data_IF_290036631973
#
_entry.id   IF_290036631973
#
_cell.length_a   1.000
_cell.length_b   1.000
_cell.length_c   1.000
_cell.angle_alpha   90.00
_cell.angle_beta   90.00
_cell.angle_gamma   90.00
#
_symmetry.space_group_name_H-M   'P 1'
#
loop_
_entity.id
_entity.type
_entity.pdbx_description
1 polymer ?
#
# COMPACT_ATOMS: atom_id res chain seq x y z
N UNK A 1 -13.41 -4.30 2.62
CA UNK A 1 -12.98 -3.45 3.83
C UNK A 1 -11.92 -3.45 4.06
N UNK A 2 -11.07 -2.30 4.21
CA UNK A 2 -9.51 -1.79 4.89
C UNK A 2 -9.08 -0.95 5.97
N UNK A 3 -7.84 -1.92 6.55
CA UNK A 3 -7.36 -1.48 7.40
C UNK A 3 -6.05 -1.00 7.43
N UNK A 4 -5.37 0.25 7.70
CA UNK A 4 -3.70 -0.04 7.23
C UNK A 4 -2.97 -0.70 8.20
N UNK A 5 -1.87 -0.88 8.11
CA UNK A 5 -0.83 -1.11 9.11
C UNK A 5 0.39 -0.01 8.86
N UNK A 6 0.76 0.63 9.88
CA UNK A 6 2.01 1.64 9.53
C UNK A 6 3.37 0.74 10.05
N UNK A 7 3.86 0.22 9.01
CA UNK A 7 5.25 -0.83 9.34
C UNK A 7 6.52 -0.14 10.08
N UNK A 8 6.52 1.38 10.13
CA UNK A 8 7.75 2.34 10.59
C UNK A 8 7.03 2.31 12.15
N UNK A 9 5.99 1.87 11.98
CA UNK A 9 5.62 2.23 14.09
C UNK A 9 5.94 0.98 14.13
N UNK A 10 5.66 -0.10 13.80
CA UNK A 10 6.00 -1.52 14.27
C UNK A 10 7.48 -1.32 14.85
N UNK A 11 8.35 -0.88 13.31
CA UNK A 11 9.73 -1.07 13.97
C UNK A 11 10.07 0.47 14.99
N UNK A 12 9.70 1.32 14.88
CA UNK A 12 10.00 2.03 16.26
C UNK A 12 9.95 1.13 17.94
N UNK A 13 8.65 0.49 17.75
CA UNK A 13 8.47 0.15 18.84
C UNK A 13 8.83 -0.97 19.06
N UNK A 14 10.15 -2.06 18.23
CA UNK A 14 10.63 -3.12 18.00
C UNK A 14 11.84 -2.58 18.41
N UNK A 15 12.51 -1.24 18.02
CA UNK A 15 14.07 -0.86 18.05
C UNK A 15 14.53 -0.60 16.96
N UNK A 16 16.02 -0.49 16.92
CA UNK A 16 16.86 -0.68 15.67
C UNK A 16 16.98 -2.22 15.81
N UNK A 17 17.28 -2.79 14.65
CA UNK A 17 18.14 -3.54 14.33
C UNK A 17 17.77 -4.93 14.92
N UNK A 18 16.21 -4.26 14.94
CA UNK A 18 15.27 -5.35 15.66
C UNK A 18 14.38 -5.87 14.92
N UNK A 19 15.08 -6.92 14.06
CA UNK A 19 13.99 -7.24 12.87
C UNK A 19 12.79 -8.71 12.91
N UNK A 20 13.45 -8.95 13.79
CA UNK A 20 12.18 -10.24 14.59
C UNK A 20 11.34 -9.45 15.56
N UNK A 21 11.34 -8.40 16.46
CA UNK A 21 10.81 -7.84 17.23
C UNK A 21 9.82 -7.20 16.65
N UNK A 22 10.45 -6.50 15.23
CA UNK A 22 9.28 -5.55 14.09
C UNK A 22 8.31 -6.91 13.63
N UNK A 23 8.44 -8.03 13.29
CA UNK A 23 8.22 -8.87 12.53
C UNK A 23 6.96 -9.49 13.66
N UNK A 24 7.25 -9.55 15.14
CA UNK A 24 6.02 -9.81 16.25
C UNK A 24 5.57 -8.49 16.54
N UNK A 25 5.96 -7.18 16.36
CA UNK A 25 4.99 -6.21 16.53
C UNK A 25 3.93 -6.05 15.19
N UNK A 26 4.19 -6.48 13.91
CA UNK A 26 3.72 -6.64 12.96
C UNK A 26 2.45 -8.07 13.17
N UNK A 27 3.02 -8.73 13.43
CA UNK A 27 1.82 -9.84 14.32
C UNK A 27 0.46 -9.54 15.00
N UNK A 28 1.21 -8.71 15.95
CA UNK A 28 0.30 -8.03 16.72
C UNK A 28 -0.39 -7.20 16.54
N UNK A 29 -0.13 -6.57 15.26
CA UNK A 29 -0.87 -5.74 14.81
C UNK A 29 -1.99 -6.00 14.03
N UNK A 30 -1.79 -7.19 12.94
CA UNK A 30 -2.09 -8.00 12.05
C UNK A 30 -3.12 -8.51 13.15
N UNK A 31 -3.28 -9.03 14.16
CA UNK A 31 -4.42 -9.64 14.80
C UNK A 31 -5.56 -8.26 15.39
N UNK A 32 -5.14 -6.88 15.74
CA UNK A 32 -5.69 -5.69 15.60
C UNK A 32 -6.30 -5.73 14.57
N UNK A 33 -5.82 -5.90 13.41
CA UNK A 33 -6.47 -5.78 12.34
C UNK A 33 -8.02 -6.26 12.18
N UNK A 34 -7.37 -7.73 11.96
CA UNK A 34 -8.28 -8.88 12.44
C UNK A 34 -9.72 -8.74 13.31
N UNK A 35 -9.34 -8.27 14.76
CA UNK A 35 -10.36 -7.73 15.44
C UNK A 35 -11.15 -6.27 15.00
N UNK A 36 -10.63 -5.63 14.04
CA UNK A 36 -11.13 -4.42 13.83
C UNK A 36 -12.10 -4.64 12.34
N UNK A 37 -11.60 -5.60 11.63
CA UNK A 37 -12.70 -6.39 10.53
C UNK A 37 -14.21 -6.81 11.18
N UNK A 38 -13.63 -7.56 12.51
CA UNK A 38 -14.80 -8.49 13.10
C UNK A 38 -15.78 -6.89 13.36
N UNK A 39 -15.66 -6.57 13.94
CA UNK A 39 -16.31 -4.96 14.56
C UNK A 39 -16.87 -4.67 13.43
N UNK A 40 -15.74 -4.21 12.65
CA UNK A 40 -16.77 -3.29 11.54
C UNK A 40 -17.94 -4.44 10.23
N UNK A 41 -17.60 -5.32 10.18
CA UNK A 41 -18.05 -6.78 9.49
C UNK A 41 -19.83 -6.61 10.65
N UNK A 42 -19.59 -6.71 11.86
CA UNK A 42 -20.76 -6.88 12.77
C UNK A 42 -21.42 -5.63 12.67
N UNK A 43 -21.11 -4.26 12.84
CA UNK A 43 -21.41 -3.28 12.69
C UNK A 43 -22.62 -3.14 11.66
N UNK A 44 -21.66 -2.98 10.37
CA UNK A 44 -22.43 -2.88 8.64
C UNK A 44 -23.40 -4.10 8.60
N UNK A 45 -23.56 -5.49 9.01
CA UNK A 45 -24.45 -6.44 8.97
C UNK A 45 -25.56 -5.97 9.93
N UNK A 46 -25.40 -5.32 11.24
CA UNK A 46 -26.53 -4.53 12.01
C UNK A 46 -27.29 -3.33 11.17
N UNK A 47 -26.29 -2.93 10.35
CA UNK A 47 -26.79 -1.73 9.57
C UNK A 47 -28.01 -2.14 8.40
N UNK A 48 -27.48 -3.15 7.49
CA UNK A 48 -27.69 -4.02 6.74
C UNK A 48 -29.23 -4.75 6.89
N UNK A 49 -29.45 -4.95 7.89
CA UNK A 49 -30.80 -5.77 8.66
C UNK A 49 -31.92 -4.28 8.97
N UNK A 50 -31.57 -2.97 8.94
CA UNK A 50 -32.19 -2.27 9.56
C UNK A 50 -33.04 -1.36 8.23
N UNK A 51 -34.61 -1.99 8.14
CA UNK A 51 -34.92 -0.73 7.04
C UNK A 51 -35.05 1.02 7.27
N UNK A 52 -34.60 1.34 6.34
CA UNK A 52 -34.42 2.82 6.37
C UNK A 52 -32.95 3.01 6.65
N UNK A 53 -32.23 2.37 7.23
CA UNK A 53 -30.60 2.98 7.13
C UNK A 53 -29.72 2.76 6.11
N UNK A 54 -28.44 3.69 6.21
CA UNK A 54 -27.74 3.78 5.03
C UNK A 54 -27.49 2.05 4.07
N UNK A 55 -27.55 0.89 4.38
CA UNK A 55 -26.98 -0.07 4.13
C UNK A 55 -28.24 -0.91 3.79
N UNK A 56 -29.61 -0.48 4.05
CA UNK A 56 -30.48 -1.57 4.21
C UNK A 56 -30.65 -2.28 2.73
N UNK A 57 -30.83 -1.30 1.77
CA UNK A 57 -30.95 -1.64 0.49
C UNK A 57 -29.73 -2.66 -0.37
N UNK A 58 -28.09 -2.82 -0.08
CA UNK A 58 -27.73 -3.97 -0.04
C UNK A 58 -27.41 -5.22 0.53
N UNK A 59 -28.04 -4.70 1.98
CA UNK A 59 -28.91 -5.51 2.64
C UNK A 59 -29.87 -6.67 2.00
N UNK A 60 -30.38 -6.26 1.34
CA UNK A 60 -31.65 -7.17 0.90
C UNK A 60 -31.48 -7.62 0.06
N UNK A 61 -32.46 -8.97 0.21
CA UNK A 61 -31.96 -10.26 -0.70
C UNK A 61 -32.60 -10.08 -2.19
N UNK A 62 -32.42 -9.68 -3.22
CA UNK A 62 -32.49 -9.25 -4.38
C UNK A 62 -33.15 -10.69 -5.13
N UNK A 63 -33.22 -10.97 -6.37
CA UNK A 63 -34.25 -12.09 -7.22
C UNK A 63 -33.43 -13.15 -7.49
N UNK A 64 -31.87 -13.43 -7.15
CA UNK A 64 -31.25 -14.24 -7.16
C UNK A 64 -30.85 -15.10 -5.66
N UNK A 65 -31.63 -14.39 -4.54
CA UNK A 65 -31.79 -14.89 -3.42
C UNK A 65 -30.52 -14.65 -2.55
N UNK A 66 -29.99 -13.74 -2.92
CA UNK A 66 -29.03 -13.97 -2.03
C UNK A 66 -29.02 -11.65 -1.84
N UNK A 67 -28.09 -10.87 -1.27
CA UNK A 67 -27.93 -9.52 -1.20
C UNK A 67 -26.70 -9.16 -1.67
N UNK A 68 -26.95 -8.15 -2.04
CA UNK A 68 -25.58 -7.77 -2.89
C UNK A 68 -24.55 -7.35 -2.12
N UNK A 69 -24.48 -7.46 -1.03
CA UNK A 69 -23.33 -7.56 -0.27
C UNK A 69 -23.44 -8.22 0.79
N UNK A 70 -22.64 -9.27 0.21
CA UNK A 70 -23.15 -10.34 1.58
C UNK A 70 -21.59 -10.63 2.27
N UNK A 71 -21.19 -10.19 3.89
CA UNK A 71 -20.38 -10.09 4.45
C UNK A 71 -19.69 -12.06 4.89
N UNK A 72 -20.89 -12.83 4.53
CA UNK A 72 -20.82 -14.48 5.30
C UNK A 72 -19.71 -15.30 4.27
N UNK A 73 -19.89 -14.63 2.69
CA UNK A 73 -19.22 -15.19 1.43
C UNK A 73 -18.09 -14.98 1.86
N UNK A 74 -17.54 -16.12 1.06
CA UNK A 74 -16.59 -16.33 0.43
C UNK A 74 -15.87 -15.13 -0.43
N UNK A 75 -16.30 -14.81 -1.14
CA UNK A 75 -16.24 -13.63 -2.06
C UNK A 75 -15.92 -12.28 -1.90
N UNK A 76 -16.18 -12.25 0.11
CA UNK A 76 -15.83 -10.81 0.37
C UNK A 76 -14.68 -10.46 0.81
N UNK A 77 -14.33 -9.63 0.68
CA UNK A 77 -12.38 -9.78 0.79
C UNK A 77 -12.41 -8.39 1.71
N UNK A 78 -11.72 -9.06 2.86
CA UNK A 78 -11.71 -8.38 4.33
C UNK A 78 -9.59 -8.13 3.88
N UNK A 79 -9.63 -6.48 3.68
CA UNK A 79 -8.31 -6.41 3.69
C UNK A 79 -7.17 -5.94 4.34
N UNK A 80 -6.11 -6.29 4.32
CA UNK A 80 -4.99 -6.13 5.42
C UNK A 80 -4.14 -5.06 4.38
N UNK A 81 -4.31 -3.64 4.63
CA UNK A 81 -3.61 -2.42 3.82
C UNK A 81 -2.06 -2.78 4.70
N UNK A 82 -0.96 -2.01 3.64
CA UNK A 82 -0.04 -1.74 4.39
C UNK A 82 0.82 -0.38 4.02
N UNK A 83 1.77 0.42 4.79
CA UNK A 83 2.32 1.60 3.95
C UNK A 83 4.00 1.52 4.62
N UNK A 84 4.50 2.01 3.84
CA UNK A 84 5.90 2.38 4.50
C UNK A 84 6.80 1.87 4.69
N UNK A 85 7.14 0.50 3.71
CA UNK A 85 7.83 -0.44 4.07
C UNK A 85 8.87 0.12 3.77
N UNK A 86 9.64 0.81 3.07
CA UNK A 86 10.87 2.10 2.80
C UNK A 86 11.69 2.44 4.16
N UNK A 87 10.76 2.60 5.03
CA UNK A 87 11.37 3.79 6.31
C UNK A 87 11.46 3.12 7.11
N UNK A 88 10.46 1.45 7.16
CA UNK A 88 10.44 0.65 8.34
C UNK A 88 12.13 0.09 8.05
N UNK A 89 12.74 -0.22 6.82
CA UNK A 89 13.76 -0.56 6.22
C UNK A 89 14.95 -0.33 6.75
N UNK A 90 15.07 1.38 6.14
CA UNK A 90 15.68 2.34 6.84
C UNK A 90 15.82 2.76 8.56
N UNK A 91 14.85 2.49 8.91
CA UNK A 91 14.82 2.65 10.32
C UNK A 91 16.09 1.08 11.05
N UNK A 92 15.20 0.19 9.92
CA UNK A 92 15.92 -1.36 11.13
C UNK A 92 17.85 -1.04 11.04
N UNK A 93 18.13 -0.67 9.83
CA UNK A 93 19.32 -1.58 9.16
C UNK A 93 19.89 0.16 8.54
N UNK A 94 19.56 1.42 8.68
CA UNK A 94 20.04 2.35 7.77
C UNK A 94 19.61 2.77 6.30
N UNK A 95 19.47 1.30 5.63
CA UNK A 95 19.00 1.76 4.37
C UNK A 95 18.16 1.49 3.73
N UNK A 96 17.79 2.06 2.39
CA UNK A 96 16.30 2.52 1.76
C UNK A 96 16.42 0.56 0.98
N UNK A 97 15.19 0.69 0.43
CA UNK A 97 14.86 -0.81 -0.31
C UNK A 97 16.09 -0.87 -1.06
N UNK A 98 16.16 0.63 -2.18
CA UNK A 98 16.98 0.39 -3.23
C UNK A 98 18.88 0.66 -3.16
N UNK A 99 19.32 0.66 -1.74
CA UNK A 99 20.48 1.24 -1.76
C UNK A 99 21.40 0.22 -1.61
N UNK A 100 21.10 -1.47 -0.99
CA UNK A 100 20.89 -2.54 -1.24
C UNK A 100 20.60 -3.67 -0.74
N UNK A 101 21.22 -5.03 -1.60
CA UNK A 101 20.96 -6.09 -1.72
C UNK A 101 20.16 -6.52 -0.76
N UNK A 102 20.62 -6.61 1.43
CA UNK A 102 20.31 -6.60 2.27
C UNK A 102 19.25 -5.80 2.47
N UNK A 103 19.16 -4.61 2.19
CA UNK A 103 17.82 -3.78 2.43
C UNK A 103 16.76 -4.45 1.93
N UNK A 104 16.63 -4.88 0.76
CA UNK A 104 15.83 -4.93 -0.26
C UNK A 104 15.27 -6.48 0.06
N UNK A 105 16.06 -7.10 0.32
CA UNK A 105 16.00 -9.05 0.76
C UNK A 105 14.99 -8.11 2.80
N UNK A 106 15.70 -7.87 3.21
CA UNK A 106 15.18 -7.73 4.68
C UNK A 106 13.55 -6.96 4.24
N UNK A 107 13.11 -6.48 3.09
CA UNK A 107 12.09 -5.75 2.98
C UNK A 107 11.06 -6.79 1.98
N UNK A 108 11.58 -7.55 1.84
CA UNK A 108 10.79 -9.07 0.74
C UNK A 108 10.91 -10.06 2.02
N UNK A 109 11.07 -10.40 3.18
CA UNK A 109 10.92 -10.73 4.13
C UNK A 109 10.01 -10.40 5.02
N UNK A 110 10.37 -8.73 5.04
CA UNK A 110 9.06 -8.41 6.49
C UNK A 110 7.42 -8.80 5.18
N UNK A 111 7.37 -8.56 4.11
CA UNK A 111 6.12 -9.16 3.28
C UNK A 111 6.04 -10.13 3.40
N UNK A 112 6.61 -11.14 3.07
CA UNK A 112 6.66 -12.71 3.12
C UNK A 112 5.89 -12.93 4.36
N UNK A 113 6.44 -12.56 5.45
CA UNK A 113 5.89 -12.61 7.05
C UNK A 113 4.32 -12.39 6.94
N UNK A 114 4.22 -11.22 6.41
CA UNK A 114 2.60 -10.50 6.32
C UNK A 114 2.05 -11.38 5.58
N UNK A 115 2.04 -11.89 4.20
CA UNK A 115 1.50 -12.71 3.39
C UNK A 115 1.52 -14.10 3.84
N UNK A 116 2.76 -14.94 4.68
CA UNK A 116 1.88 -15.73 5.41
C UNK A 116 0.82 -15.81 6.28
N UNK A 117 1.79 -15.12 6.98
CA UNK A 117 0.58 -14.15 8.39
C UNK A 117 -1.07 -14.50 8.04
N UNK A 118 -1.16 -13.73 6.91
CA UNK A 118 -2.24 -13.75 6.28
C UNK A 118 -3.34 -14.91 5.86
N UNK A 119 -2.38 -15.81 4.66
CA UNK A 119 -2.90 -16.78 4.88
C UNK A 119 -3.04 -17.92 5.66
N UNK A 120 -2.32 -17.69 7.36
CA UNK A 120 -3.08 -18.50 8.29
C UNK A 120 -4.14 -18.02 8.49
N UNK A 121 -4.51 -16.52 8.94
CA UNK A 121 -5.90 -15.76 9.13
C UNK A 121 -6.94 -16.56 8.17
N UNK A 122 -6.94 -16.33 7.53
CA UNK A 122 -7.63 -16.86 6.17
C UNK A 122 -8.55 -18.58 6.22
N UNK A 123 -6.99 -19.31 6.53
CA UNK A 123 -7.61 -20.48 6.93
C UNK A 123 -8.22 -20.98 8.02
N UNK A 124 -7.71 -20.21 9.44
CA UNK A 124 -8.34 -20.10 10.99
C UNK A 124 -9.69 -19.45 10.76
N UNK A 125 -10.00 -18.37 10.73
CA UNK A 125 -11.32 -18.02 10.40
C UNK A 125 -12.41 -18.55 8.97
N UNK A 126 -11.80 -18.78 8.18
CA UNK A 126 -12.52 -19.29 6.96
C UNK A 126 -12.97 -17.80 6.27
N UNK A 127 -12.23 -16.85 6.34
CA UNK A 127 -12.47 -15.47 5.73
C UNK A 127 -11.50 -15.13 4.48
N UNK A 128 -12.17 -14.96 3.25
CA UNK A 128 -11.40 -14.08 2.97
C UNK A 128 -10.23 -12.91 2.99
N UNK A 129 -9.00 -13.34 3.32
CA UNK A 129 -8.50 -11.94 3.77
C UNK A 129 -7.40 -11.65 2.75
N UNK A 130 -7.10 -10.59 2.77
CA UNK A 130 -5.96 -9.78 1.60
C UNK A 130 -4.79 -9.03 1.80
N UNK A 131 -4.18 -8.83 1.40
CA UNK A 131 -2.97 -8.11 1.51
C UNK A 131 -3.20 -7.19 0.11
N UNK A 132 -3.05 -5.57 0.79
CA UNK A 132 -3.01 -4.65 -0.10
C UNK A 132 -2.13 -3.63 0.00
N UNK A 133 -1.49 -3.07 -1.16
CA UNK A 133 -1.28 -2.02 -1.22
C UNK A 133 -1.89 -0.19 -1.02
N UNK A 134 -1.98 -0.03 0.35
CA UNK A 134 -3.10 0.86 0.41
C UNK A 134 -3.12 2.13 -0.84
N UNK A 135 -3.91 2.77 -0.58
CA UNK A 135 -4.53 3.87 -1.65
C UNK A 135 -3.75 4.87 -0.62
N UNK A 136 -2.29 5.59 -0.49
CA UNK A 136 -1.98 5.94 0.82
C UNK A 136 -2.29 7.43 0.41
N UNK A 137 -3.33 7.97 -0.13
CA UNK A 137 -3.38 9.74 -0.07
C UNK A 137 -3.49 10.61 0.80
N UNK A 138 -4.56 9.89 1.85
CA UNK A 138 -4.51 10.47 3.02
C UNK A 138 -4.15 9.75 3.94
N UNK A 139 -3.71 8.97 4.05
CA UNK A 139 -3.33 7.51 5.00
C UNK A 139 -1.58 8.16 5.38
N UNK A 140 -0.86 8.48 4.54
CA UNK A 140 0.40 8.32 4.41
C UNK A 140 0.81 9.83 5.25
N UNK A 141 0.29 10.78 5.23
CA UNK A 141 0.45 12.11 5.81
C UNK A 141 0.25 11.93 7.41
N UNK A 142 -1.36 11.52 7.31
CA UNK A 142 -1.65 10.66 8.58
C UNK A 142 -0.82 10.17 9.77
N UNK A 143 -0.25 9.02 9.15
CA UNK A 143 0.38 8.41 9.89
C UNK A 143 1.64 8.80 10.18
N UNK A 144 2.20 9.69 9.41
CA UNK A 144 3.56 10.20 9.59
C UNK A 144 3.04 11.47 10.83
N UNK A 145 2.28 12.14 10.82
CA UNK A 145 2.00 13.37 11.47
C UNK A 145 1.41 12.69 12.92
N UNK A 146 1.26 11.54 13.28
CA UNK A 146 1.04 10.51 14.42
C UNK A 146 2.31 10.40 14.95
N UNK A 147 3.33 9.68 14.13
CA UNK A 147 4.28 9.46 14.64
C UNK A 147 5.46 10.29 14.97
N UNK A 148 5.45 11.47 13.88
CA UNK A 148 6.14 12.69 14.79
C UNK A 148 5.79 13.28 16.09
N UNK A 149 4.46 12.99 16.44
CA UNK A 149 4.05 13.67 17.76
C UNK A 149 4.45 12.24 18.93
N UNK A 150 4.70 10.85 18.29
CA UNK A 150 5.43 9.72 19.41
C UNK A 150 5.89 9.27 19.16
N UNK A 151 7.32 9.25 18.51
CA UNK A 151 8.20 8.80 18.59
C UNK A 151 9.54 9.56 17.83
N UNK A 152 10.34 10.06 18.66
CA UNK A 152 11.66 10.47 18.14
C UNK A 152 12.05 10.13 17.43
N UNK A 153 12.44 8.93 17.19
CA UNK A 153 13.14 8.65 16.09
C UNK A 153 12.12 8.66 14.45
N UNK A 154 11.14 9.19 14.34
CA UNK A 154 10.21 9.44 13.46
C UNK A 154 11.02 10.53 13.08
N UNK A 155 11.41 11.24 13.48
CA UNK A 155 11.92 12.66 12.94
C UNK A 155 13.28 12.64 11.86
N UNK A 156 13.58 11.53 12.17
CA UNK A 156 14.75 11.22 11.06
C UNK A 156 14.49 10.46 10.04
N UNK A 157 13.10 9.71 10.68
CA UNK A 157 12.90 8.78 8.77
C UNK A 157 11.49 8.89 8.04
N UNK A 158 10.59 9.62 8.76
CA UNK A 158 9.67 10.57 7.90
C UNK A 158 10.16 11.20 6.83
N UNK A 159 9.65 11.11 5.48
CA UNK A 159 9.71 11.96 4.30
C UNK A 159 9.33 13.30 4.15
N UNK A 160 9.69 14.44 3.39
CA UNK A 160 9.12 16.09 3.10
C UNK A 160 9.18 17.09 4.30
N UNK A 161 8.93 17.91 3.76
CA UNK A 161 9.36 19.09 4.70
C UNK A 161 8.92 18.95 5.63
N UNK A 162 9.43 19.00 6.75
CA UNK A 162 8.65 19.38 8.10
C UNK A 162 8.01 21.04 8.79
N UNK A 163 8.43 21.63 7.87
CA UNK A 163 8.51 22.80 8.14
C UNK A 163 7.42 23.46 8.18
N UNK A 164 7.07 22.69 6.47
CA UNK A 164 5.70 23.22 5.92
C UNK A 164 4.29 22.23 5.90
N UNK A 165 5.36 21.33 7.08
CA UNK A 165 4.00 20.12 7.54
C UNK A 165 3.33 19.06 6.28
N UNK A 166 4.26 18.92 5.27
CA UNK A 166 4.52 18.63 3.71
C UNK A 166 5.12 17.22 4.47
N UNK A 167 4.68 16.11 5.09
CA UNK A 167 5.92 14.69 5.34
C UNK A 167 4.63 13.75 4.89
N UNK A 168 5.66 12.73 4.77
CA UNK A 168 4.92 11.51 4.41
C UNK A 168 5.86 10.30 4.76
N UNK A 169 5.19 9.04 4.59
CA UNK A 169 5.82 7.50 4.22
C UNK A 169 5.62 7.33 3.21
N UNK A 170 6.66 6.58 2.40
CA UNK A 170 6.76 6.36 1.01
C UNK A 170 5.40 5.15 0.67
N UNK A 171 4.72 5.02 -0.09
CA UNK A 171 3.62 4.40 -0.57
C UNK A 171 3.81 2.95 -0.24
N UNK A 172 3.29 1.88 0.47
CA UNK A 172 3.25 0.28 0.49
C UNK A 172 4.28 -0.49 0.76
N UNK A 173 4.75 -0.60 -0.24
CA UNK A 173 6.14 -1.51 -0.74
C UNK A 173 6.68 -0.84 -1.95
N UNK A 174 6.57 0.58 -2.25
CA UNK A 174 7.24 1.24 -3.22
C UNK A 174 8.70 1.52 -2.57
N UNK A 175 9.87 1.33 -3.53
CA UNK A 175 10.95 2.70 -3.43
C UNK A 175 10.70 3.59 -3.32
N UNK A 176 11.85 4.51 -2.49
CA UNK A 176 11.15 6.09 -2.69
C UNK A 176 10.92 6.68 -4.11
N UNK A 177 9.83 7.76 -4.18
CA UNK A 177 9.72 8.66 -5.36
C UNK A 177 11.51 9.23 -6.03
N UNK A 178 12.30 9.42 -4.98
CA UNK A 178 13.52 10.31 -5.57
C UNK A 178 14.63 8.71 -5.67
N UNK A 179 14.30 8.03 -5.49
CA UNK A 179 15.48 6.54 -5.70
C UNK A 179 16.11 6.34 -6.94
N UNK A 180 17.27 7.13 -6.84
CA UNK A 180 18.26 6.85 -8.18
C UNK A 180 18.25 5.64 -8.86
N UNK A 181 17.18 4.92 -9.24
CA UNK A 181 17.08 4.19 -10.02
C UNK A 181 16.39 3.77 -11.65
N UNK A 182 16.31 2.87 -12.53
CA UNK A 182 15.57 3.37 -13.86
C UNK A 182 14.24 2.84 -13.63
N UNK A 183 13.73 3.22 -14.52
CA UNK A 183 11.72 2.75 -14.54
C UNK A 183 11.90 1.07 -14.77
N UNK A 184 12.81 0.47 -15.26
CA UNK A 184 13.13 -0.92 -15.30
C UNK A 184 13.08 -1.81 -14.32
N UNK A 185 14.36 -1.40 -13.63
CA UNK A 185 14.84 -1.62 -11.93
C UNK A 185 13.89 -1.57 -10.85
N UNK A 186 12.78 -0.27 -11.32
CA UNK A 186 11.81 -0.28 -10.29
C UNK A 186 10.58 -1.06 -10.66
N UNK A 187 9.92 -1.54 -11.64
CA UNK A 187 9.41 -2.24 -12.21
C UNK A 187 9.86 -3.68 -12.30
N UNK A 188 10.67 -3.79 -11.90
CA UNK A 188 11.31 -5.75 -11.77
C UNK A 188 11.24 -5.57 -10.02
N UNK A 189 11.78 -4.75 -9.10
CA UNK A 189 12.54 -4.76 -8.27
C UNK A 189 10.40 -4.60 -7.64
N UNK A 190 9.58 -3.66 -7.81
CA UNK A 190 8.63 -3.60 -6.19
C UNK A 190 7.43 -4.95 -7.26
N UNK A 191 7.45 -5.35 -8.73
CA UNK A 191 6.96 -6.78 -9.31
C UNK A 191 7.23 -7.94 -8.29
N UNK A 192 8.30 -7.74 -7.92
CA UNK A 192 8.55 -9.25 -7.08
C UNK A 192 7.43 -9.34 -5.53
N UNK A 193 7.25 -8.26 -5.10
CA UNK A 193 6.51 -8.14 -4.11
C UNK A 193 4.69 -8.38 -4.09
N UNK A 194 4.56 -7.84 -5.83
CA UNK A 194 3.06 -8.08 -5.97
C UNK A 194 2.10 -9.39 -5.55
N UNK A 195 3.51 -10.81 -5.76
CA UNK A 195 3.25 -12.14 -6.28
C UNK A 195 2.75 -12.17 -4.60
N UNK A 196 3.31 -11.59 -3.32
CA UNK A 196 2.72 -11.86 -1.92
C UNK A 196 1.39 -11.07 -1.89
N UNK A 197 0.82 -10.25 -2.66
CA UNK A 197 0.00 -8.92 -2.59
C UNK A 197 -1.19 -9.30 -3.57
N UNK A 198 -2.44 -9.75 -3.09
CA UNK A 198 -3.23 -10.05 -3.74
C UNK A 198 -4.37 -9.27 -3.79
N UNK A 199 -4.54 -8.25 -2.92
CA UNK A 199 -5.57 -7.61 -3.49
C UNK A 199 -5.00 -6.03 -3.82
N UNK A 200 -5.06 -5.54 -5.23
CA UNK A 200 -4.05 -4.23 -5.67
C UNK A 200 -2.47 -4.09 -4.97
N UNK A 201 -1.97 -3.99 -6.17
CA UNK A 201 -0.39 -3.84 -5.96
C UNK A 201 -0.05 -3.12 -7.01
N UNK A 202 0.54 -1.72 -7.38
CA UNK A 202 0.74 -0.91 -8.24
C UNK A 202 2.66 -0.45 -8.60
N UNK A 203 2.97 -0.22 -9.40
CA UNK A 203 4.07 0.10 -9.75
C UNK A 203 3.34 1.14 -10.86
N UNK A 204 4.50 3.01 -10.28
CA UNK A 204 4.18 3.99 -11.05
C UNK A 204 4.92 3.97 -11.47
N UNK A 205 4.95 4.63 -12.76
CA UNK A 205 5.86 4.75 -14.09
C UNK A 205 5.68 5.83 -14.75
N UNK A 206 6.68 7.23 -13.61
CA UNK A 206 6.68 8.73 -13.94
C UNK A 206 7.66 8.77 -15.05
N UNK A 207 6.88 9.55 -16.08
CA UNK A 207 7.94 9.67 -17.57
C UNK A 207 8.28 11.56 -17.53
N UNK A 208 7.57 11.90 -16.61
CA UNK A 208 7.74 13.22 -16.70
C UNK A 208 7.03 13.79 -18.22
N UNK A 209 7.93 15.41 -18.52
CA UNK A 209 7.15 15.86 -19.82
C UNK A 209 7.79 15.21 -20.84
N UNK A 210 8.08 14.18 -20.81
CA UNK A 210 8.50 13.26 -21.73
C UNK A 210 7.07 12.56 -22.59
N UNK A 211 7.45 12.38 -23.69
CA UNK A 211 6.01 11.60 -24.91
C UNK A 211 6.59 10.84 -25.37
N UNK A 212 7.03 9.49 -25.00
CA UNK A 212 7.32 8.04 -25.69
C UNK A 212 6.25 7.83 -26.49
N UNK A 213 6.76 7.33 -27.45
CA UNK A 213 6.16 6.94 -28.76
C UNK A 213 4.86 5.81 -28.02
N UNK A 214 3.91 5.40 -28.83
CA UNK A 214 2.90 4.11 -28.55
C UNK A 214 3.55 3.23 -29.05
N UNK A 215 4.53 2.96 -29.72
CA UNK A 215 5.45 1.51 -29.94
C UNK A 215 6.15 1.44 -28.59
N UNK A 216 7.12 2.67 -28.32
CA UNK A 216 7.76 2.20 -26.85
C UNK A 216 7.01 2.20 -25.16
N UNK A 217 5.70 2.81 -25.09
CA UNK A 217 4.64 2.19 -24.53
C UNK A 217 3.94 0.58 -24.55
N UNK A 218 4.00 0.39 -25.72
CA UNK A 218 3.29 -1.02 -26.00
C UNK A 218 4.83 -2.22 -25.27
N UNK A 219 6.00 -1.94 -26.07
CA UNK A 219 7.04 -2.49 -25.62
C UNK A 219 7.56 -2.67 -23.92
N UNK A 220 7.14 -1.71 -23.09
CA UNK A 220 7.17 -1.67 -22.05
C UNK A 220 6.23 -2.55 -21.59
N UNK A 221 4.78 -2.53 -21.45
CA UNK A 221 3.76 -3.13 -21.38
C UNK A 221 3.94 -4.29 -21.31
N UNK A 222 4.44 -4.92 -22.73
CA UNK A 222 4.45 -6.40 -23.19
C UNK A 222 5.53 -6.88 -22.22
N UNK A 223 7.00 -6.19 -22.48
CA UNK A 223 8.06 -6.79 -21.42
C UNK A 223 7.77 -6.90 -19.85
N UNK A 224 7.00 -6.21 -19.30
CA UNK A 224 6.64 -5.99 -18.10
C UNK A 224 5.85 -7.32 -18.05
N UNK A 225 4.40 -7.55 -18.68
CA UNK A 225 3.85 -8.53 -18.82
C UNK A 225 4.54 -9.68 -18.89
N UNK A 226 4.98 -9.88 -19.99
CA UNK A 226 5.82 -11.18 -19.92
C UNK A 226 7.52 -11.44 -19.07
N UNK A 227 7.86 -10.61 -18.70
CA UNK A 227 8.86 -11.20 -18.07
C UNK A 227 9.06 -10.64 -16.52
N UNK A 228 8.46 -10.15 -15.86
CA UNK A 228 8.21 -9.44 -14.50
C UNK A 228 6.96 -10.02 -13.47
N UNK A 229 6.82 -9.89 -12.69
CA UNK A 229 5.75 -10.32 -11.61
C UNK A 229 4.81 -9.19 -11.66
N UNK A 230 5.39 -8.44 -11.97
CA UNK A 230 4.14 -6.63 -11.90
C UNK A 230 2.77 -7.10 -12.34
N UNK A 231 1.92 -6.87 -11.76
CA UNK A 231 0.31 -7.01 -11.34
C UNK A 231 0.08 -5.73 -12.83
N UNK A 232 0.39 -4.84 -12.08
CA UNK A 232 -0.22 -3.52 -12.45
C UNK A 232 0.87 -2.32 -12.96
N UNK A 233 1.18 -1.77 -13.88
CA UNK A 233 1.72 -0.66 -13.96
C UNK A 233 0.83 0.72 -14.60
N UNK A 234 1.19 1.30 -14.06
CA UNK A 234 0.66 2.89 -14.43
C UNK A 234 1.75 3.93 -15.25
N UNK A 235 1.65 4.65 -16.69
CA UNK A 235 2.79 5.30 -16.75
C UNK A 235 1.97 6.96 -16.99
N UNK A 236 2.54 7.86 -15.62
CA UNK A 236 2.14 8.83 -15.40
C UNK A 236 3.17 10.32 -16.62
N UNK A 237 2.47 10.67 -16.81
CA UNK A 237 3.39 12.17 -17.65
C UNK A 237 2.73 13.07 -16.42
N UNK A 238 3.76 14.41 -16.81
CA UNK A 238 3.13 15.38 -16.04
C UNK A 238 2.89 16.68 -17.19
N UNK A 239 1.58 17.35 -16.72
CA UNK A 239 0.96 18.42 -17.44
C UNK A 239 1.21 19.40 -16.13
N UNK A 240 1.53 20.80 -16.77
CA UNK A 240 0.74 22.28 -16.44
C UNK A 240 -0.39 23.00 -17.24
N UNK A 241 -1.17 23.69 -16.17
CA UNK A 241 -2.54 23.93 -16.89
C UNK A 241 -1.56 25.84 -16.43
N UNK A 242 -1.91 25.98 -17.77
CA UNK A 242 -1.60 27.74 -17.23
C UNK A 242 -2.97 28.38 -17.13
N UNK A 243 -3.23 29.03 -16.14
CA UNK A 243 -4.84 29.52 -15.28
C UNK A 243 -4.98 30.74 -15.86
N UNK A 244 -4.07 31.47 -17.11
CA UNK A 244 -4.58 32.95 -17.49
C UNK A 244 -5.09 32.34 -19.21
N UNK A 245 -4.55 31.38 -19.64
CA UNK A 245 -5.29 31.08 -21.09
C UNK A 245 -5.75 29.46 -21.16
N UNK A 246 -5.77 28.87 -20.16
CA UNK A 246 -6.43 27.56 -19.78
C UNK A 246 -5.78 26.56 -20.54
N UNK A 247 -4.87 26.23 -21.17
CA UNK A 247 -3.55 25.60 -21.77
C UNK A 247 -3.07 24.41 -21.24
N UNK A 248 -3.35 23.42 -21.63
CA UNK A 248 -2.52 22.36 -20.59
C UNK A 248 -1.11 21.99 -21.81
N UNK A 249 0.21 21.23 -21.33
CA UNK A 249 1.63 21.51 -21.72
C UNK A 249 1.46 20.45 -20.81
N UNK A 250 2.57 19.40 -21.47
CA UNK A 250 3.57 18.63 -20.86
C UNK A 250 4.45 19.27 -20.31
N UNK A 251 4.45 19.18 -18.64
CA UNK A 251 5.43 20.30 -18.04
C UNK A 251 5.66 21.77 -18.47
N UNK A 252 6.32 22.22 -17.69
CA UNK A 252 6.55 24.06 -17.66
C UNK A 252 7.14 24.39 -19.08
N UNK A 253 7.38 23.90 -20.15
CA UNK A 253 7.72 24.15 -21.26
C UNK A 253 8.56 25.25 -21.66
N UNK A 254 9.80 24.80 -20.95
CA UNK A 254 11.48 25.70 -21.08
C UNK A 254 12.00 25.25 -22.39
#
# INVERSE_FOLDING_TARGET
QNVTINLPQAAYRAGRKNIEGTIKEIYKVMGLVIKAHKQKAKFIKKIMLVPGSPMWQVGKVAHDNRPYIDLDREDTSYIVGMLGLNECVKFLIGQELHESKEAYKLGLKIISAMSLKTAEYEKELGWNIKLEETPAESASLRLAKVDLKHFEEARYIIRGDKKSGNIYYTNSIHFSPNAPIDIIERIVGQGRFHSMIESGAITHVFVGEKRPSPESIFKLVKKTWENTQTAQITISPEFTFCSDCHKVSPGYGR
#
